data_IF_155309864674
#
_entry.id   IF_155309864674
#
_cell.length_a   1.000
_cell.length_b   1.000
_cell.length_c   1.000
_cell.angle_alpha   90.00
_cell.angle_beta   90.00
_cell.angle_gamma   90.00
#
_symmetry.space_group_name_H-M   'P 1'
#
loop_
_entity.id
_entity.type
_entity.pdbx_description
1 polymer ?
#
# COMPACT_ATOMS: atom_id res chain seq x y z
N UNK A 1 -5.39 5.04 18.52
CA UNK A 1 -4.12 6.00 17.90
C UNK A 1 -5.37 6.08 16.93
N UNK A 2 -5.85 7.36 16.82
CA UNK A 2 -6.92 7.55 15.51
C UNK A 2 -5.79 7.94 14.49
N UNK A 3 -6.50 7.01 13.70
CA UNK A 3 -6.01 6.96 12.07
C UNK A 3 -6.60 8.22 11.43
N UNK A 4 -5.80 9.44 11.63
CA UNK A 4 -6.08 10.82 10.73
C UNK A 4 -6.38 10.66 9.15
N UNK A 5 -7.67 10.86 9.34
CA UNK A 5 -7.91 11.50 7.80
C UNK A 5 -7.71 11.88 6.79
N UNK A 6 -7.18 11.58 5.62
CA UNK A 6 -8.71 10.92 4.72
C UNK A 6 -7.55 10.18 3.54
N UNK A 7 -8.12 9.08 3.60
CA UNK A 7 -7.87 7.98 2.45
C UNK A 7 -8.55 8.89 1.01
N UNK A 8 -7.78 9.56 0.26
CA UNK A 8 -7.80 9.89 -0.95
C UNK A 8 -9.05 9.10 -1.94
N UNK A 9 -9.61 8.62 -1.51
CA UNK A 9 -11.21 8.16 -2.00
C UNK A 9 -11.48 6.52 -2.42
N UNK A 10 -10.51 6.35 -3.06
CA UNK A 10 -9.91 4.89 -3.26
C UNK A 10 -8.71 4.41 -2.86
N UNK A 11 -7.65 5.09 -2.71
CA UNK A 11 -6.51 4.75 -2.35
C UNK A 11 -6.14 4.87 -1.25
N UNK A 12 -4.77 4.35 -1.21
CA UNK A 12 -3.80 4.56 0.53
C UNK A 12 -3.42 6.19 0.62
N UNK A 13 -3.46 6.88 1.49
CA UNK A 13 -3.08 7.90 1.86
C UNK A 13 -1.52 8.23 1.76
N UNK A 14 -0.86 7.39 1.34
CA UNK A 14 0.83 7.30 0.92
C UNK A 14 1.23 6.75 -0.62
N UNK A 15 -0.16 6.30 -1.15
CA UNK A 15 -0.06 5.74 -2.36
C UNK A 15 -0.42 6.92 -3.72
N UNK A 16 -0.80 8.38 -3.26
CA UNK A 16 -0.72 9.12 -3.97
C UNK A 16 0.29 10.51 -3.68
N UNK A 17 0.84 10.99 -4.25
CA UNK A 17 1.55 12.34 -3.95
C UNK A 17 0.54 13.47 -3.44
N UNK A 18 0.77 14.82 -3.17
CA UNK A 18 0.31 15.48 -2.57
C UNK A 18 -0.70 16.11 -3.93
N UNK A 19 -0.21 15.65 -4.63
CA UNK A 19 -1.48 16.53 -5.35
C UNK A 19 -2.16 15.24 -6.08
N UNK A 20 -2.70 14.28 -5.69
CA UNK A 20 -3.52 13.10 -5.72
C UNK A 20 -3.39 12.14 -6.62
N UNK A 21 -2.04 12.30 -7.12
CA UNK A 21 -1.56 11.34 -8.46
C UNK A 21 -0.60 10.09 -8.21
N UNK A 22 -1.09 9.21 -8.83
CA UNK A 22 -0.30 8.05 -8.23
C UNK A 22 0.74 8.30 -8.29
N UNK A 23 1.91 7.55 -7.06
CA UNK A 23 3.31 6.99 -7.34
C UNK A 23 3.90 6.13 -8.42
N UNK A 24 4.43 5.78 -8.80
CA UNK A 24 4.77 4.37 -9.52
C UNK A 24 4.62 3.24 -8.76
N UNK A 25 4.09 2.37 -9.36
CA UNK A 25 3.77 1.06 -8.72
C UNK A 25 4.86 0.71 -7.93
N UNK A 26 6.30 0.19 -8.20
CA UNK A 26 7.11 -0.31 -8.01
C UNK A 26 7.84 0.83 -6.20
N UNK A 27 7.18 1.76 -6.34
CA UNK A 27 7.60 3.08 -5.00
C UNK A 27 6.22 2.27 -4.13
N UNK A 28 5.28 2.20 -4.75
CA UNK A 28 3.84 1.91 -3.89
C UNK A 28 3.95 0.62 -3.32
N UNK A 29 4.77 -0.14 -3.96
CA UNK A 29 4.84 -1.65 -3.92
C UNK A 29 5.71 -2.14 -2.47
N UNK A 30 6.89 -1.23 -2.60
CA UNK A 30 8.31 -1.04 -1.66
C UNK A 30 7.51 -0.17 -0.27
N UNK A 31 6.83 0.86 -0.36
CA UNK A 31 6.21 1.37 0.44
C UNK A 31 5.09 0.52 1.22
N UNK A 32 4.23 0.01 0.79
CA UNK A 32 3.16 -1.01 1.02
C UNK A 32 3.96 -2.55 2.15
N UNK A 33 4.91 -2.28 1.31
CA UNK A 33 5.74 -4.35 1.64
C UNK A 33 6.36 -3.36 2.88
N UNK A 34 7.40 -2.23 2.69
CA UNK A 34 7.94 -2.25 4.57
C UNK A 34 6.80 -1.55 5.89
N UNK A 35 5.46 -1.31 5.21
CA UNK A 35 4.52 -0.89 5.88
C UNK A 35 4.23 -1.97 6.57
N UNK A 36 3.85 -3.07 5.85
CA UNK A 36 3.39 -4.16 6.31
C UNK A 36 4.60 -5.41 6.84
N UNK A 37 5.23 -4.80 6.94
CA UNK A 37 6.52 -5.51 7.32
C UNK A 37 7.05 -4.86 8.67
N UNK A 38 6.70 -3.71 9.15
CA UNK A 38 6.87 -2.86 10.66
C UNK A 38 5.58 -3.12 11.71
N UNK A 39 4.37 -3.53 11.07
CA UNK A 39 3.69 -4.22 12.25
C UNK A 39 2.99 -5.99 12.17
N UNK A 40 3.67 -6.51 10.61
CA UNK A 40 3.54 -7.73 10.82
C UNK A 40 4.64 -8.34 11.94
N UNK A 41 4.37 -9.03 12.47
CA UNK A 41 4.99 -10.02 13.57
C UNK A 41 6.02 -10.87 12.51
N UNK A 42 7.12 -11.00 12.60
CA UNK A 42 8.33 -11.99 12.02
C UNK A 42 8.07 -13.56 11.88
N UNK A 43 7.38 -14.16 12.85
CA UNK A 43 6.71 -15.34 13.24
C UNK A 43 5.96 -15.51 12.03
N UNK A 44 4.71 -14.61 11.13
CA UNK A 44 4.07 -14.86 9.57
C UNK A 44 5.57 -14.44 8.69
N UNK A 45 5.68 -15.85 8.59
CA UNK A 45 6.87 -16.20 7.27
C UNK A 45 6.08 -16.20 6.02
N UNK A 46 5.73 -14.50 5.74
CA UNK A 46 4.51 -14.32 4.54
C UNK A 46 5.77 -13.21 3.90
N UNK A 47 6.05 -13.49 2.67
CA UNK A 47 6.64 -12.22 1.52
C UNK A 47 5.74 -10.86 1.64
N UNK A 48 6.81 -9.37 2.29
CA UNK A 48 5.77 -8.72 2.49
C UNK A 48 5.42 -8.13 1.16
N UNK A 49 6.38 -8.09 0.13
CA UNK A 49 6.18 -7.64 -1.67
C UNK A 49 4.89 -8.54 -2.37
N UNK A 50 4.86 -10.13 -1.85
CA UNK A 50 3.39 -10.77 -2.28
C UNK A 50 2.39 -10.02 -1.47
N UNK A 51 2.24 -9.91 -0.59
CA UNK A 51 1.10 -8.80 0.33
C UNK A 51 0.94 -7.61 -0.19
N UNK A 52 2.35 -6.76 -0.61
CA UNK A 52 2.06 -5.73 -0.95
C UNK A 52 1.28 -5.55 -2.64
N UNK A 53 1.62 -6.46 -3.19
CA UNK A 53 0.96 -6.45 -4.30
C UNK A 53 -0.39 -7.04 -4.65
N UNK A 54 -0.88 -7.93 -3.80
CA UNK A 54 -1.73 -8.54 -3.15
C UNK A 54 -3.31 -7.21 -2.43
N UNK A 55 -2.73 -6.59 -1.83
CA UNK A 55 -3.27 -5.17 -1.46
C UNK A 55 -3.14 -4.07 -2.61
N UNK A 56 -2.30 -4.27 -3.38
CA UNK A 56 -2.42 -3.02 -4.60
C UNK A 56 -3.46 -3.89 -5.59
N UNK A 57 -3.49 -4.77 -5.84
CA UNK A 57 -4.56 -5.85 -6.50
C UNK A 57 -5.97 -5.68 -6.29
N UNK A 58 -6.36 -5.18 -4.90
CA UNK A 58 -7.83 -4.75 -4.71
C UNK A 58 -7.80 -3.51 -4.48
N UNK A 59 -6.88 -2.82 -5.11
CA UNK A 59 -7.25 -1.01 -5.71
C UNK A 59 -7.71 -1.24 -6.87
N UNK A 60 -8.62 -0.05 -7.69
CA UNK A 60 -9.55 -0.07 -9.07
C UNK A 60 -7.79 0.45 -10.25
N UNK A 61 -6.72 1.10 -9.12
CA UNK A 61 -6.16 1.65 -10.31
C UNK A 61 -5.00 0.52 -10.41
N UNK A 62 -5.19 -0.34 -10.11
CA UNK A 62 -3.56 -1.57 -10.06
C UNK A 62 -4.69 -2.72 -10.05
N UNK A 63 -6.39 -3.18 -10.19
CA UNK A 63 -6.68 -4.40 -10.81
C UNK A 63 -6.62 -4.96 -11.69
N UNK A 64 -5.99 -4.18 -12.87
CA UNK A 64 -5.56 -4.91 -13.92
C UNK A 64 -4.32 -5.78 -14.42
N UNK A 65 -3.51 -5.62 -13.40
CA UNK A 65 -1.85 -5.96 -13.35
C UNK A 65 -1.22 -7.46 -12.72
#
# INVERSE_FOLDING_TARGET
>A
MPLGAEATGDYCQYCADGSGVLKPYEEVRAGIAQWLSSWTPETVKRDPTARAEAYMRAMPAWADR
#
